data_IF_876082260527
#
_entry.id   IF_876082260527
#
_cell.length_a   1.000
_cell.length_b   1.000
_cell.length_c   1.000
_cell.angle_alpha   90.00
_cell.angle_beta   90.00
_cell.angle_gamma   90.00
#
_symmetry.space_group_name_H-M   'P 1'
#
loop_
_entity.id
_entity.type
_entity.pdbx_description
1 polymer ?
#
# COMPACT_ATOMS: atom_id res chain seq x y z
N UNK A 1 -6.59 -12.36 26.31
CA UNK A 1 -7.14 -11.83 24.94
C UNK A 1 -5.82 -11.46 24.19
N UNK A 2 -5.38 -12.22 22.95
CA UNK A 2 -4.42 -11.69 22.23
C UNK A 2 -4.60 -10.65 21.40
N UNK A 3 -3.18 -9.87 21.21
CA UNK A 3 -3.55 -8.65 20.73
C UNK A 3 -3.89 -8.45 19.33
N UNK A 4 -4.37 -9.58 18.39
CA UNK A 4 -4.70 -9.97 17.39
C UNK A 4 -6.36 -9.92 17.22
N UNK A 5 -6.81 -10.29 18.51
CA UNK A 5 -8.27 -10.46 18.73
C UNK A 5 -8.95 -8.99 19.07
N UNK A 6 -7.74 -8.12 19.80
CA UNK A 6 -7.93 -6.82 20.14
C UNK A 6 -8.08 -5.85 18.98
N UNK A 7 -7.69 -5.77 18.18
CA UNK A 7 -7.65 -5.11 17.00
C UNK A 7 -8.55 -5.86 16.31
N UNK A 8 -9.12 -7.10 15.81
CA UNK A 8 -10.39 -7.82 14.95
C UNK A 8 -11.68 -7.27 15.57
N UNK A 9 -11.72 -7.13 16.67
CA UNK A 9 -12.67 -6.72 17.25
C UNK A 9 -13.27 -5.52 17.29
N UNK A 10 -11.80 -4.67 17.42
CA UNK A 10 -11.74 -2.93 17.05
C UNK A 10 -12.29 -2.59 16.29
N UNK A 11 -12.09 -3.57 14.76
CA UNK A 11 -12.19 -3.18 13.08
C UNK A 11 -13.38 -3.80 13.13
N UNK A 12 -13.80 -4.90 13.42
CA UNK A 12 -15.44 -4.84 13.66
C UNK A 12 -16.52 -4.24 14.25
N UNK A 13 -16.45 -3.88 15.69
CA UNK A 13 -17.14 -2.69 16.56
C UNK A 13 -17.01 -1.61 15.63
N UNK A 14 -15.87 -0.79 15.06
CA UNK A 14 -15.21 0.26 14.60
C UNK A 14 -16.65 0.32 13.03
N UNK A 15 -16.57 -0.63 12.48
CA UNK A 15 -17.15 -0.96 11.04
C UNK A 15 -18.67 -0.87 11.53
N UNK A 16 -19.15 -1.65 11.96
CA UNK A 16 -20.85 -2.22 12.41
C UNK A 16 -21.10 -0.48 13.45
N UNK A 17 -20.68 -0.07 14.03
CA UNK A 17 -21.02 1.19 14.86
C UNK A 17 -21.02 2.27 13.89
N UNK A 18 -20.32 2.42 12.72
CA UNK A 18 -20.27 3.35 12.15
C UNK A 18 -21.28 3.12 11.01
N UNK A 19 -21.36 2.22 10.45
CA UNK A 19 -22.59 1.68 9.63
C UNK A 19 -23.89 1.44 10.04
N UNK A 20 -24.09 1.70 11.37
CA UNK A 20 -25.30 1.87 12.26
C UNK A 20 -25.52 3.08 12.05
N UNK A 21 -24.80 3.78 12.72
CA UNK A 21 -24.98 5.55 12.98
C UNK A 21 -25.34 6.14 11.27
N UNK A 22 -24.27 5.25 10.20
CA UNK A 22 -24.87 6.41 9.05
C UNK A 22 -26.05 6.14 8.57
N UNK A 23 -26.56 4.89 8.94
CA UNK A 23 -28.10 3.92 8.41
C UNK A 23 -29.22 4.89 9.36
N UNK A 24 -28.70 5.20 10.13
CA UNK A 24 -29.84 5.89 11.09
C UNK A 24 -29.82 7.70 11.56
N UNK A 25 -28.93 8.19 11.32
CA UNK A 25 -28.75 9.63 11.09
C UNK A 25 -27.35 9.63 10.17
N UNK A 26 -26.98 10.33 9.11
CA UNK A 26 -26.03 10.59 8.14
C UNK A 26 -25.32 11.33 9.02
N UNK A 27 -25.96 12.95 9.84
CA UNK A 27 -25.09 14.00 9.73
C UNK A 27 -24.76 13.83 11.37
N UNK A 28 -25.60 12.80 12.26
CA UNK A 28 -24.54 12.43 13.32
C UNK A 28 -23.25 11.72 13.23
N UNK A 29 -23.40 10.68 12.35
CA UNK A 29 -22.61 9.69 11.45
C UNK A 29 -21.43 10.95 11.30
N UNK A 30 -21.81 12.15 10.75
CA UNK A 30 -20.65 12.62 10.09
C UNK A 30 -19.76 13.36 10.95
N UNK A 31 -20.59 13.47 12.41
CA UNK A 31 -20.00 14.50 13.29
C UNK A 31 -19.53 13.62 14.10
N UNK A 32 -19.34 12.39 14.89
CA UNK A 32 -19.05 10.95 15.26
C UNK A 32 -17.63 10.99 14.63
N UNK A 33 -17.30 11.00 13.11
CA UNK A 33 -16.75 10.36 12.16
C UNK A 33 -15.23 11.69 12.49
N UNK A 34 -15.81 12.96 12.15
CA UNK A 34 -15.05 14.10 12.53
C UNK A 34 -14.17 14.46 13.69
N UNK A 35 -14.83 13.95 14.81
CA UNK A 35 -14.11 13.60 16.59
C UNK A 35 -13.21 12.38 16.64
N UNK A 36 -13.86 11.14 15.52
CA UNK A 36 -12.95 10.20 15.54
C UNK A 36 -11.55 9.90 14.34
N UNK A 37 -12.05 10.49 13.37
CA UNK A 37 -10.64 10.77 12.65
C UNK A 37 -9.43 11.18 12.84
N UNK A 38 -9.40 11.93 13.79
CA UNK A 38 -7.84 12.75 14.43
C UNK A 38 -7.04 11.52 15.12
N UNK A 39 -8.12 11.04 15.88
CA UNK A 39 -7.42 9.70 16.27
C UNK A 39 -6.84 8.11 15.69
N UNK A 40 -7.55 8.43 14.38
CA UNK A 40 -6.93 7.27 13.22
C UNK A 40 -5.99 7.71 12.31
N UNK A 41 -5.98 9.28 12.39
CA UNK A 41 -4.90 9.84 11.43
C UNK A 41 -3.25 9.94 12.79
N UNK A 42 -3.63 10.51 13.54
CA UNK A 42 -2.74 10.10 14.61
C UNK A 42 -1.67 8.67 14.13
N UNK A 43 -2.45 7.14 14.85
CA UNK A 43 -2.29 6.15 14.67
C UNK A 43 -1.42 6.08 13.34
N UNK A 44 -2.29 6.40 12.49
CA UNK A 44 -1.52 6.62 11.03
C UNK A 44 -0.18 7.35 11.03
N UNK A 45 -0.27 8.29 11.40
CA UNK A 45 1.03 9.33 11.56
C UNK A 45 1.70 8.53 11.81
N UNK A 46 1.55 8.23 13.23
CA UNK A 46 2.66 6.78 13.87
C UNK A 46 3.28 5.92 13.38
N UNK A 47 2.77 5.64 12.96
CA UNK A 47 2.82 4.01 11.57
C UNK A 47 3.85 4.69 10.75
N UNK A 48 3.55 5.79 9.66
CA UNK A 48 4.33 6.28 8.62
C UNK A 48 5.91 6.77 8.85
N UNK A 49 5.56 7.62 9.83
CA UNK A 49 6.48 8.06 11.18
C UNK A 49 8.14 6.99 10.74
N UNK A 50 7.37 5.54 11.22
CA UNK A 50 8.64 4.58 11.74
C UNK A 50 9.19 4.05 10.21
N UNK A 51 8.29 3.88 9.13
CA UNK A 51 8.93 3.19 8.01
C UNK A 51 9.83 3.72 7.41
N UNK A 52 9.94 5.20 7.47
CA UNK A 52 11.44 5.13 6.32
C UNK A 52 12.70 5.16 7.13
N UNK A 53 12.65 5.57 8.49
CA UNK A 53 14.26 5.57 9.26
C UNK A 53 14.35 3.89 9.42
N UNK A 54 13.33 3.06 9.64
CA UNK A 54 13.44 1.56 9.72
C UNK A 54 13.61 0.80 8.39
N UNK A 55 13.30 1.12 7.20
CA UNK A 55 13.15 0.56 6.01
C UNK A 55 14.54 0.79 5.69
N UNK A 56 15.21 2.24 5.73
CA UNK A 56 16.75 2.76 5.57
C UNK A 56 17.91 1.89 7.01
N UNK A 57 17.24 1.67 7.86
CA UNK A 57 17.94 0.65 8.91
C UNK A 57 18.60 -0.68 8.52
N UNK A 58 16.89 -1.26 8.41
CA UNK A 58 17.00 -2.65 8.23
C UNK A 58 17.56 -3.16 6.88
N UNK A 59 17.51 -2.64 5.52
CA UNK A 59 17.92 -2.69 4.29
C UNK A 59 19.69 -2.61 4.71
N UNK A 60 20.01 -1.69 4.93
CA UNK A 60 21.66 -1.27 5.07
C UNK A 60 22.44 -2.18 6.24
N UNK A 61 21.27 -2.98 7.01
CA UNK A 61 22.30 -4.05 8.20
C UNK A 61 21.89 -5.17 7.94
N UNK A 62 20.60 -5.41 6.56
CA UNK A 62 20.62 -6.85 6.10
C UNK A 62 21.75 -7.01 5.27
N UNK A 63 22.18 -5.91 4.96
CA UNK A 63 22.91 -6.25 3.39
C UNK A 63 24.62 -6.49 4.23
N UNK A 64 24.67 -5.69 5.08
CA UNK A 64 26.19 -5.81 5.61
C UNK A 64 25.88 -7.23 6.74
N UNK A 65 25.31 -7.77 7.58
CA UNK A 65 25.11 -8.77 7.89
C UNK A 65 25.31 -10.05 7.41
N UNK A 66 25.37 -9.76 5.73
CA UNK A 66 25.37 -10.83 4.71
C UNK A 66 27.15 -11.09 4.15
N UNK A 67 27.44 -12.42 4.91
CA UNK A 67 29.32 -12.70 4.21
C UNK A 67 29.33 -13.06 3.45
N UNK A 68 28.26 -13.29 2.35
CA UNK A 68 28.54 -13.16 0.76
C UNK A 68 27.67 -12.89 -0.21
N UNK A 69 28.00 -11.80 -1.01
CA UNK A 69 27.09 -10.56 -1.76
C UNK A 69 26.48 -11.73 -2.62
N UNK A 70 27.16 -13.07 -3.12
CA UNK A 70 26.64 -13.45 -4.49
C UNK A 70 25.62 -14.50 -4.12
N UNK A 71 25.31 -14.71 -2.56
CA UNK A 71 24.37 -15.41 -1.95
C UNK A 71 22.92 -14.10 -1.38
N UNK A 72 23.56 -12.66 -1.39
CA UNK A 72 22.31 -11.79 -1.24
C UNK A 72 21.70 -11.79 -2.96
N UNK A 73 22.17 -11.74 -4.30
CA UNK A 73 22.16 -11.49 -5.50
C UNK A 73 21.42 -13.21 -5.62
N UNK A 74 21.05 -14.11 -5.01
CA UNK A 74 20.28 -15.13 -5.66
C UNK A 74 18.88 -15.16 -4.51
N UNK A 75 19.43 -14.84 -3.31
CA UNK A 75 18.19 -14.68 -2.66
C UNK A 75 16.84 -13.22 -3.29
N UNK A 76 17.82 -12.16 -3.82
CA UNK A 76 17.09 -11.13 -4.42
C UNK A 76 15.80 -11.59 -5.88
N UNK A 77 16.82 -12.63 -6.55
CA UNK A 77 16.33 -13.01 -7.83
C UNK A 77 15.22 -13.81 -7.53
N UNK A 78 15.66 -15.02 -6.16
CA UNK A 78 13.90 -15.58 -5.84
C UNK A 78 13.32 -15.11 -5.33
N UNK A 79 13.29 -13.97 -5.03
CA UNK A 79 12.37 -13.42 -4.19
C UNK A 79 11.67 -12.85 -5.47
N UNK A 80 12.00 -11.73 -6.14
CA UNK A 80 11.90 -11.43 -7.65
C UNK A 80 10.66 -12.05 -8.67
N UNK A 81 11.41 -13.59 -8.57
CA UNK A 81 10.69 -14.61 -8.96
C UNK A 81 9.25 -14.89 -8.58
N UNK A 82 9.68 -15.12 -7.04
CA UNK A 82 8.17 -15.41 -6.71
C UNK A 82 6.94 -14.18 -6.77
N UNK A 83 7.70 -12.88 -6.49
CA UNK A 83 6.56 -11.56 -6.45
C UNK A 83 6.50 -11.80 -7.86
N UNK A 84 6.75 -11.52 -8.82
CA UNK A 84 5.99 -11.71 -10.32
C UNK A 84 5.37 -12.26 -10.77
N UNK A 85 5.64 -14.00 -9.92
CA UNK A 85 4.17 -15.51 -10.20
C UNK A 85 3.49 -14.84 -8.97
N UNK A 86 3.44 -14.40 -7.99
CA UNK A 86 2.41 -14.28 -7.37
C UNK A 86 1.47 -13.31 -7.67
N UNK A 87 2.39 -12.01 -8.09
CA UNK A 87 1.62 -11.03 -8.96
C UNK A 87 0.93 -10.95 -9.62
N UNK A 88 1.49 -12.00 -11.02
CA UNK A 88 0.88 -12.43 -12.36
C UNK A 88 -0.51 -13.15 -11.89
N UNK A 89 -0.05 -14.10 -10.72
CA UNK A 89 -1.07 -15.16 -10.51
C UNK A 89 -2.33 -14.99 -9.91
N UNK A 90 -2.35 -13.93 -9.22
CA UNK A 90 -2.93 -12.53 -8.52
C UNK A 90 -4.30 -11.55 -9.89
N UNK A 91 -3.56 -11.00 -10.47
CA UNK A 91 -4.35 -10.32 -11.71
C UNK A 91 -4.93 -11.40 -12.66
N UNK A 92 -4.26 -12.30 -12.34
CA UNK A 92 -4.79 -13.28 -13.15
C UNK A 92 -6.15 -14.05 -13.23
N UNK A 93 -6.06 -14.29 -11.26
CA UNK A 93 -7.24 -14.40 -10.68
C UNK A 93 -8.35 -13.75 -10.89
N UNK A 94 -8.06 -12.34 -10.57
CA UNK A 94 -8.46 -10.98 -10.38
C UNK A 94 -9.07 -10.89 -11.95
N UNK A 95 -8.82 -11.36 -12.63
CA UNK A 95 -8.79 -10.93 -14.13
C UNK A 95 -10.10 -11.71 -14.67
N UNK A 96 -10.10 -13.10 -14.40
CA UNK A 96 -10.94 -14.13 -14.02
C UNK A 96 -12.39 -14.05 -13.51
N UNK A 97 -11.90 -13.85 -11.96
CA UNK A 97 -13.15 -14.17 -10.97
C UNK A 97 -14.19 -12.60 -11.00
N UNK A 98 -12.94 -11.90 -10.95
CA UNK A 98 -13.95 -10.45 -10.72
C UNK A 98 -15.00 -9.96 -11.85
N UNK A 99 -14.70 -10.25 -13.44
CA UNK A 99 -16.19 -10.33 -14.13
C UNK A 99 -17.50 -11.30 -13.81
N UNK A 100 -17.07 -12.50 -13.36
CA UNK A 100 -17.22 -13.33 -13.45
C UNK A 100 -18.47 -13.96 -11.62
N UNK A 101 -17.93 -12.59 -10.98
CA UNK A 101 -18.81 -12.49 -9.44
C UNK A 101 -19.66 -10.93 -9.93
N UNK A 102 -18.68 -9.87 -10.39
CA UNK A 102 -19.57 -9.04 -10.55
C UNK A 102 -20.65 -9.42 -11.62
N UNK A 103 -20.87 -10.08 -12.63
CA UNK A 103 -21.98 -10.76 -13.21
C UNK A 103 -23.55 -11.63 -12.94
N UNK A 104 -22.97 -11.82 -10.93
CA UNK A 104 -23.96 -12.15 -10.57
C UNK A 104 -24.77 -10.99 -9.59
N UNK A 105 -24.08 -9.75 -9.12
CA UNK A 105 -25.14 -9.02 -9.13
C UNK A 105 -25.07 -8.16 -9.96
N UNK A 106 -26.84 -7.48 -10.26
CA UNK A 106 -27.45 -6.87 -11.00
C UNK A 106 -26.90 -5.01 -11.04
N UNK A 107 -26.08 -4.73 -11.98
CA UNK A 107 -25.38 -3.48 -12.19
C UNK A 107 -27.01 -2.49 -11.51
N UNK A 108 -27.26 -1.20 -11.03
CA UNK A 108 -28.17 -0.61 -11.26
C UNK A 108 -27.46 0.33 -12.18
N UNK A 109 -28.23 1.10 -13.10
CA UNK A 109 -27.77 2.01 -13.52
C UNK A 109 -27.34 3.36 -12.37
N UNK A 110 -28.09 3.15 -12.04
CA UNK A 110 -28.02 4.78 -11.06
C UNK A 110 -27.08 4.79 -10.55
N UNK A 111 -26.43 3.68 -10.00
CA UNK A 111 -24.95 2.87 -9.28
C UNK A 111 -23.99 3.06 -10.18
N UNK A 112 -23.65 2.75 -11.51
CA UNK A 112 -23.37 2.77 -13.08
C UNK A 112 -22.95 4.03 -13.37
N UNK A 113 -24.16 5.06 -13.00
CA UNK A 113 -23.65 6.31 -13.50
C UNK A 113 -23.27 7.45 -12.54
N UNK A 114 -23.70 6.72 -11.61
CA UNK A 114 -23.18 7.59 -10.09
C UNK A 114 -21.12 7.13 -9.90
N UNK A 115 -20.79 6.05 -10.12
CA UNK A 115 -19.46 5.70 -10.07
C UNK A 115 -18.60 5.67 -11.70
N UNK A 116 -19.24 6.23 -12.62
CA UNK A 116 -19.30 6.73 -14.44
C UNK A 116 -18.56 7.77 -14.40
N UNK A 117 -19.25 8.79 -13.05
CA UNK A 117 -18.50 10.26 -13.10
C UNK A 117 -17.62 10.74 -12.17
N UNK A 118 -17.34 9.44 -10.89
CA UNK A 118 -16.40 9.37 -10.01
C UNK A 118 -15.36 9.13 -10.76
N UNK A 119 -15.28 8.25 -11.61
CA UNK A 119 -13.58 7.67 -12.17
C UNK A 119 -12.99 8.45 -13.32
N UNK A 120 -14.09 9.70 -13.69
CA UNK A 120 -13.76 10.43 -14.65
C UNK A 120 -12.56 11.68 -13.45
N UNK A 121 -12.74 11.34 -12.67
CA UNK A 121 -11.68 12.06 -11.19
C UNK A 121 -10.88 11.45 -10.80
N UNK A 122 -10.23 10.33 -11.04
CA UNK A 122 -9.43 9.55 -10.53
C UNK A 122 -8.20 10.02 -11.69
N UNK A 123 -7.49 10.51 -11.21
CA UNK A 123 -6.02 10.93 -11.97
C UNK A 123 -5.78 9.85 -12.86
N UNK A 124 -5.52 9.89 -14.18
CA UNK A 124 -5.45 8.80 -15.16
C UNK A 124 -3.78 8.72 -14.77
N UNK A 125 -3.50 7.64 -14.02
CA UNK A 125 -2.30 7.26 -13.69
C UNK A 125 -1.45 7.09 -15.48
N UNK A 126 -1.26 8.58 -16.03
CA UNK A 126 -0.49 8.32 -17.74
C UNK A 126 0.33 7.53 -17.01
N UNK A 127 0.24 6.37 -17.51
CA UNK A 127 1.37 5.44 -17.55
C UNK A 127 2.65 5.86 -17.90
N UNK A 128 3.32 5.81 -16.80
CA UNK A 128 4.65 6.83 -17.09
C UNK A 128 5.54 5.46 -17.90
N UNK A 129 6.17 6.57 -19.13
CA UNK A 129 6.34 5.45 -20.10
C UNK A 129 7.59 4.70 -19.39
N UNK A 130 7.70 3.07 -20.10
CA UNK A 130 8.83 2.36 -19.28
C UNK A 130 9.78 3.01 -19.12
N UNK A 131 10.40 3.53 -20.25
CA UNK A 131 11.79 4.77 -19.64
C UNK A 131 11.31 5.15 -18.62
N UNK A 132 10.93 6.10 -17.93
CA UNK A 132 10.52 7.21 -17.01
C UNK A 132 10.58 6.56 -15.86
N UNK A 133 9.39 5.01 -15.58
CA UNK A 133 9.69 3.99 -14.87
C UNK A 133 11.22 3.31 -14.45
N UNK A 134 12.10 2.91 -15.50
CA UNK A 134 13.15 2.49 -15.29
C UNK A 134 13.74 3.56 -14.63
N UNK A 135 14.35 5.08 -15.29
CA UNK A 135 15.04 6.32 -14.97
C UNK A 135 14.63 6.68 -13.53
N UNK A 136 13.34 6.46 -12.65
CA UNK A 136 13.04 6.41 -11.53
C UNK A 136 13.52 6.14 -10.37
N UNK A 137 13.67 4.58 -11.03
CA UNK A 137 13.93 3.80 -9.71
C UNK A 137 15.65 3.98 -8.99
N UNK A 138 16.47 5.05 -9.81
CA UNK A 138 17.91 5.26 -9.16
C UNK A 138 17.44 7.05 -8.63
N UNK A 139 17.38 7.13 -7.29
CA UNK A 139 17.00 8.62 -6.69
C UNK A 139 18.28 9.45 -7.69
N UNK A 140 17.93 10.48 -7.83
CA UNK A 140 18.79 11.62 -8.26
C UNK A 140 19.23 12.84 -6.34
N UNK A 141 18.67 12.30 -5.94
CA UNK A 141 18.51 13.01 -4.31
C UNK A 141 17.98 11.21 -3.18
N UNK A 142 18.48 11.05 -2.63
CA UNK A 142 18.22 10.27 -1.46
C UNK A 142 17.61 10.49 0.20
N UNK A 143 17.78 11.90 0.41
CA UNK A 143 17.03 12.33 1.74
C UNK A 143 15.39 13.12 0.44
N UNK A 144 15.39 13.75 -0.75
CA UNK A 144 14.23 13.87 -1.11
C UNK A 144 13.16 12.58 -1.28
N UNK A 145 13.80 11.95 -1.71
CA UNK A 145 13.30 10.29 -1.72
C UNK A 145 13.09 9.82 -0.74
N UNK A 146 13.31 9.94 0.42
CA UNK A 146 12.76 9.76 2.12
C UNK A 146 11.63 10.89 2.59
N UNK A 147 11.83 11.91 1.78
CA UNK A 147 11.00 13.43 2.26
C UNK A 147 9.61 12.59 1.69
N UNK A 148 9.85 12.34 0.32
CA UNK A 148 8.41 12.06 -0.40
C UNK A 148 7.79 10.68 -0.61
N UNK A 149 8.21 9.62 0.59
CA UNK A 149 8.71 8.16 1.11
C UNK A 149 8.36 7.85 -0.34
N UNK A 150 9.54 7.67 -1.35
CA UNK A 150 9.20 7.34 -2.60
C UNK A 150 10.53 5.69 -2.43
N UNK A 151 9.43 5.18 -1.68
CA UNK A 151 10.42 3.59 -1.23
C UNK A 151 11.19 2.70 -1.82
N UNK A 152 10.49 2.88 -3.63
CA UNK A 152 11.73 2.03 -4.40
C UNK A 152 12.63 2.81 -4.46
N UNK A 153 13.17 3.85 -4.67
CA UNK A 153 14.13 4.86 -4.52
C UNK A 153 15.22 4.59 -3.79
N UNK A 154 14.37 4.62 -2.40
CA UNK A 154 15.08 4.61 -1.22
C UNK A 154 15.78 3.29 -1.17
N UNK A 155 15.09 2.30 -1.16
CA UNK A 155 15.45 1.07 -1.45
C UNK A 155 16.75 0.81 -1.47
N UNK A 156 16.55 1.36 -2.89
CA UNK A 156 17.82 1.05 -4.21
C UNK A 156 19.06 2.35 -3.72
N UNK A 157 19.03 2.66 -3.13
CA UNK A 157 19.86 3.92 -2.34
C UNK A 157 20.32 3.36 -1.29
N UNK A 158 19.70 2.59 -0.27
CA UNK A 158 20.21 2.26 0.64
C UNK A 158 20.60 0.63 1.01
N UNK A 159 20.26 -0.17 -0.27
CA UNK A 159 21.23 -0.99 -1.12
C UNK A 159 22.60 -0.72 -1.56
N UNK A 160 22.76 0.24 -2.60
CA UNK A 160 24.07 0.63 -2.79
C UNK A 160 24.62 1.08 -1.92
N UNK A 161 24.43 1.68 -1.13
CA UNK A 161 24.84 2.46 0.28
C UNK A 161 26.01 1.17 1.26
N UNK A 162 24.51 0.44 1.42
CA UNK A 162 24.98 -0.65 2.61
C UNK A 162 26.07 -1.47 2.00
N UNK A 163 26.26 -1.77 0.13
CA UNK A 163 27.08 -2.47 -0.44
C UNK A 163 28.39 -1.58 -0.21
N UNK A 164 28.43 -0.67 -0.49
CA UNK A 164 29.52 0.46 -0.09
C UNK A 164 30.40 0.53 1.20
N UNK A 165 29.31 0.20 2.36
CA UNK A 165 29.93 0.34 3.76
C UNK A 165 30.44 -1.28 3.91
#
# INVERSE_FOLDING_TARGET
MSPTLRVLTGLVLGAISGLALAWTDAELAAQVAAIVQPVGKLWLNALQMTVVPLVLALVITGVNNTNDAASSGRTARRALLVFVVLLASGAAFTAVFAPLLLSFMPADAALTQALSGSVAQAPEAAAAGWSQAITAIIPSNAVAAAAQSAMLPLIVFALSFGFAL
#
